data_IF_643363221351
#
_entry.id   IF_643363221351
#
_cell.length_a   1.000
_cell.length_b   1.000
_cell.length_c   1.000
_cell.angle_alpha   90.00
_cell.angle_beta   90.00
_cell.angle_gamma   90.00
#
_symmetry.space_group_name_H-M   'P 1'
#
loop_
_entity.id
_entity.type
_entity.pdbx_description
1 polymer ?
#
# COMPACT_ATOMS: atom_id res chain seq x y z
N UNK A 1 -12.85 -27.74 -9.11
CA UNK A 1 -13.61 -26.95 -8.92
C UNK A 1 -12.72 -25.88 -9.78
N UNK A 2 -13.38 -24.78 -10.20
CA UNK A 2 -12.93 -24.04 -10.82
C UNK A 2 -12.29 -22.55 -10.56
N UNK A 3 -10.81 -22.62 -10.78
CA UNK A 3 -10.21 -21.73 -10.38
C UNK A 3 -10.24 -19.98 -11.48
N UNK A 4 -10.85 -19.00 -10.93
CA UNK A 4 -10.24 -17.89 -11.94
C UNK A 4 -9.11 -17.35 -12.34
N UNK A 5 -8.32 -17.19 -13.63
CA UNK A 5 -7.64 -16.94 -14.05
C UNK A 5 -7.06 -15.30 -14.11
N UNK A 6 -5.98 -15.02 -13.40
CA UNK A 6 -5.85 -13.28 -13.65
C UNK A 6 -4.40 -13.39 -13.83
N UNK A 7 -4.25 -12.21 -14.48
CA UNK A 7 -2.84 -11.50 -14.84
C UNK A 7 -2.50 -10.77 -13.75
N UNK A 8 -1.49 -10.44 -13.59
CA UNK A 8 -0.19 -9.90 -12.58
C UNK A 8 0.47 -8.49 -13.37
N UNK A 9 0.32 -7.82 -13.28
CA UNK A 9 1.33 -6.89 -13.57
C UNK A 9 1.77 -5.94 -12.32
N UNK A 10 2.91 -5.44 -12.99
CA UNK A 10 3.62 -5.30 -11.43
C UNK A 10 4.30 -3.70 -12.21
N UNK A 11 3.85 -3.28 -10.95
CA UNK A 11 4.04 -1.68 -10.89
C UNK A 11 5.12 -1.11 -10.15
N UNK A 12 5.91 -1.77 -9.76
CA UNK A 12 6.94 -1.49 -8.89
C UNK A 12 8.14 -1.55 -9.35
N UNK A 13 9.22 -1.13 -9.29
CA UNK A 13 10.35 -0.57 -9.65
C UNK A 13 11.55 -2.14 -9.48
N UNK A 14 10.70 -3.16 -9.15
CA UNK A 14 11.60 -4.05 -8.59
C UNK A 14 10.78 -5.41 -9.15
N UNK A 15 11.46 -6.62 -9.39
CA UNK A 15 11.06 -7.70 -9.76
C UNK A 15 10.06 -8.49 -8.11
N UNK A 16 9.05 -9.08 -8.51
CA UNK A 16 7.86 -9.48 -7.72
C UNK A 16 8.36 -11.44 -8.16
N UNK A 17 8.86 -11.83 -7.31
CA UNK A 17 8.39 -13.49 -7.40
C UNK A 17 7.19 -13.40 -6.35
N UNK A 18 6.57 -14.73 -6.68
CA UNK A 18 5.59 -15.24 -6.03
C UNK A 18 5.41 -16.53 -6.10
N UNK A 19 5.52 -16.85 -4.88
CA UNK A 19 5.43 -18.38 -4.58
C UNK A 19 4.28 -18.76 -4.51
N UNK A 20 3.54 -20.27 -5.03
CA UNK A 20 2.26 -20.69 -4.67
C UNK A 20 2.84 -22.19 -3.91
N UNK A 21 1.91 -23.06 -3.91
CA UNK A 21 1.78 -24.27 -3.22
C UNK A 21 3.19 -25.15 -4.17
N UNK A 22 4.37 -25.45 -3.46
CA UNK A 22 4.55 -26.48 -4.14
C UNK A 22 6.18 -25.98 -4.12
N UNK A 23 6.47 -26.15 -5.56
CA UNK A 23 8.00 -25.12 -6.14
C UNK A 23 7.20 -24.42 -7.08
N UNK A 24 6.33 -24.03 -7.52
CA UNK A 24 5.61 -23.20 -8.30
C UNK A 24 5.76 -21.44 -8.15
N UNK A 25 6.38 -21.08 -9.27
CA UNK A 25 6.29 -19.39 -8.80
C UNK A 25 6.11 -18.66 -9.69
N UNK A 26 5.89 -17.29 -9.98
CA UNK A 26 5.36 -16.38 -10.96
C UNK A 26 6.50 -15.17 -10.54
N UNK A 27 7.19 -14.66 -11.79
CA UNK A 27 7.78 -13.92 -11.79
C UNK A 27 7.54 -12.80 -12.97
N UNK A 28 7.44 -11.89 -11.62
CA UNK A 28 7.00 -10.46 -12.43
C UNK A 28 8.41 -9.67 -12.80
N UNK A 29 8.39 -9.18 -14.12
CA UNK A 29 9.47 -7.93 -14.18
C UNK A 29 9.10 -7.01 -13.43
N UNK A 30 10.67 -5.67 -13.30
CA UNK A 30 9.93 -5.10 -13.13
C UNK A 30 9.28 -3.92 -13.64
N UNK A 31 8.68 -2.76 -13.35
CA UNK A 31 7.59 -2.16 -14.25
C UNK A 31 8.92 -0.84 -14.74
N UNK A 32 8.60 -0.24 -16.15
CA UNK A 32 9.32 0.32 -17.13
C UNK A 32 8.85 1.91 -16.63
N UNK A 33 7.64 2.14 -15.64
CA UNK A 33 7.05 3.18 -15.37
C UNK A 33 6.38 2.66 -14.18
N UNK A 34 6.67 3.58 -13.28
CA UNK A 34 6.05 3.36 -11.79
C UNK A 34 5.49 4.62 -11.30
N UNK A 35 3.78 4.26 -10.78
CA UNK A 35 3.10 4.98 -10.01
C UNK A 35 3.55 5.73 -9.02
N UNK A 36 3.71 6.90 -8.92
CA UNK A 36 4.74 7.35 -7.57
C UNK A 36 3.66 8.19 -6.51
N UNK A 37 3.19 8.34 -5.84
CA UNK A 37 2.61 9.27 -4.62
C UNK A 37 3.40 10.57 -4.88
N UNK A 38 2.11 11.84 -4.69
CA UNK A 38 2.18 13.22 -4.60
C UNK A 38 1.77 13.52 -3.78
N UNK A 39 2.64 13.57 -2.35
CA UNK A 39 1.68 13.29 -1.41
C UNK A 39 2.01 15.39 -0.83
N UNK A 40 1.15 15.83 -0.24
CA UNK A 40 1.50 17.76 0.23
C UNK A 40 0.62 17.88 1.66
N UNK A 41 0.83 19.02 1.71
CA UNK A 41 0.50 19.16 2.92
C UNK A 41 1.43 19.47 4.01
N UNK A 42 1.08 18.92 5.13
CA UNK A 42 2.56 18.92 6.16
C UNK A 42 2.05 19.81 7.04
N UNK A 43 0.69 20.72 7.08
CA UNK A 43 0.81 21.81 8.10
C UNK A 43 1.30 21.79 9.26
N UNK A 44 1.74 22.98 9.49
CA UNK A 44 2.33 22.93 11.15
C UNK A 44 1.86 23.57 12.07
N UNK A 45 1.50 23.40 13.21
CA UNK A 45 0.51 24.04 14.22
C UNK A 45 1.44 24.42 15.49
N UNK A 46 1.59 25.30 16.55
CA UNK A 46 1.91 25.15 17.57
C UNK A 46 1.09 25.08 19.08
N UNK A 47 1.48 24.14 20.14
CA UNK A 47 0.72 23.99 20.61
C UNK A 47 1.57 23.92 21.98
N UNK A 48 0.63 25.03 23.05
CA UNK A 48 1.38 24.56 24.49
C UNK A 48 1.02 23.46 25.28
N UNK A 49 1.90 22.55 25.84
CA UNK A 49 1.61 21.49 26.56
C UNK A 49 2.44 21.28 28.10
N UNK A 50 1.55 20.57 28.59
CA UNK A 50 1.99 20.51 30.04
C UNK A 50 1.76 19.06 30.37
N UNK A 51 1.98 18.50 31.24
CA UNK A 51 1.89 17.32 31.69
C UNK A 51 0.81 17.49 32.83
N UNK A 52 0.13 16.19 32.47
CA UNK A 52 -1.26 16.05 33.49
C UNK A 52 -2.13 17.28 33.92
N UNK A 53 -2.38 17.94 32.83
CA UNK A 53 -3.10 19.11 33.20
C UNK A 53 -2.92 19.99 34.41
N UNK A 54 -2.05 20.09 34.82
CA UNK A 54 -1.62 21.15 36.15
C UNK A 54 -2.04 22.68 35.67
N UNK A 55 -3.15 23.33 36.40
CA UNK A 55 -3.49 24.61 35.90
C UNK A 55 -2.50 25.21 36.34
N UNK A 56 -2.36 26.56 35.94
CA UNK A 56 -1.10 27.34 36.44
C UNK A 56 -0.18 27.41 35.90
N UNK A 57 0.21 26.17 35.36
CA UNK A 57 1.70 25.81 34.49
C UNK A 57 2.03 26.42 33.68
N UNK A 58 3.21 26.79 33.42
CA UNK A 58 3.75 27.09 31.92
C UNK A 58 3.86 25.98 30.69
N UNK A 59 3.31 25.86 30.00
CA UNK A 59 3.14 25.06 29.08
C UNK A 59 5.15 25.31 28.25
N UNK A 60 5.46 24.15 27.46
CA UNK A 60 5.93 23.97 27.05
C UNK A 60 5.53 23.85 25.36
N UNK A 61 5.80 25.00 24.65
CA UNK A 61 5.45 25.27 23.23
C UNK A 61 6.21 23.82 22.14
N UNK A 62 5.30 23.20 21.53
CA UNK A 62 5.91 22.24 20.58
C UNK A 62 5.03 22.51 19.41
N UNK A 63 5.54 21.86 18.20
CA UNK A 63 5.34 21.66 17.04
C UNK A 63 4.77 20.39 16.80
N UNK A 64 3.19 20.76 16.27
CA UNK A 64 3.18 19.35 15.65
C UNK A 64 2.90 19.40 14.31
N UNK A 65 3.37 18.24 13.78
CA UNK A 65 3.11 18.12 12.25
C UNK A 65 2.07 17.40 11.58
N UNK A 66 1.25 17.81 10.96
CA UNK A 66 0.16 17.12 10.69
C UNK A 66 0.48 16.38 9.38
N UNK A 67 -0.39 15.36 9.30
CA UNK A 67 0.11 14.00 8.45
C UNK A 67 0.01 14.72 6.82
N UNK A 68 0.68 14.08 5.99
CA UNK A 68 0.74 14.63 4.11
C UNK A 68 -0.53 13.84 4.30
N UNK A 69 -0.86 14.17 2.84
CA UNK A 69 -2.54 13.50 2.26
C UNK A 69 -2.23 13.82 1.13
N UNK A 70 -2.21 12.30 -0.07
CA UNK A 70 -2.38 11.96 -1.10
C UNK A 70 -2.80 13.23 -2.32
N UNK A 71 -2.22 14.16 -2.84
CA UNK A 71 -2.56 15.05 -4.19
C UNK A 71 -2.50 14.21 -5.42
N UNK A 72 -2.02 13.34 -5.68
CA UNK A 72 -2.45 12.84 -6.68
C UNK A 72 -1.42 11.73 -6.98
N UNK A 73 -1.40 10.67 -8.35
CA UNK A 73 -0.41 9.83 -8.56
C UNK A 73 0.33 10.31 -9.98
N UNK A 74 1.54 10.25 -9.81
CA UNK A 74 2.52 10.78 -11.24
C UNK A 74 3.60 9.58 -11.66
N UNK A 75 3.61 8.94 -12.90
CA UNK A 75 1.92 8.75 -13.35
C UNK A 75 1.44 8.37 -12.78
N UNK A 76 -0.29 8.43 -13.23
CA UNK A 76 -1.57 8.03 -12.43
C UNK A 76 -1.26 5.93 -12.98
N UNK A 77 -2.48 5.72 -11.89
CA UNK A 77 -2.75 4.38 -12.10
C UNK A 77 -3.15 4.02 -13.17
N UNK A 78 -2.82 2.50 -13.66
CA UNK A 78 -3.34 2.40 -15.31
C UNK A 78 -4.50 2.17 -15.10
N UNK A 79 -5.61 2.12 -15.77
CA UNK A 79 -7.36 2.21 -15.94
C UNK A 79 -7.34 0.36 -15.26
N UNK A 80 -8.16 0.13 -14.53
CA UNK A 80 -8.92 -1.26 -14.30
C UNK A 80 -9.51 -2.42 -15.65
N UNK A 81 -8.66 -3.25 -15.75
CA UNK A 81 -9.18 -4.17 -16.86
C UNK A 81 -9.77 -5.35 -16.30
N UNK A 82 -10.37 -6.13 -17.02
CA UNK A 82 -10.83 -7.59 -16.42
C UNK A 82 -10.16 -8.42 -16.49
N UNK A 83 -10.02 -9.11 -15.06
CA UNK A 83 -9.54 -10.52 -14.75
C UNK A 83 -7.89 -9.75 -14.81
N UNK A 84 -7.25 -8.32 -14.74
CA UNK A 84 -5.94 -8.03 -13.98
C UNK A 84 -6.19 -7.66 -12.58
N UNK A 85 -4.94 -7.87 -11.99
CA UNK A 85 -4.37 -7.29 -10.97
C UNK A 85 -3.48 -6.78 -10.80
N UNK A 86 -2.92 -5.62 -10.35
CA UNK A 86 -1.85 -4.59 -10.58
C UNK A 86 -1.15 -4.97 -9.20
N UNK A 87 -0.06 -5.25 -9.35
CA UNK A 87 0.99 -5.41 -8.17
C UNK A 87 1.63 -4.11 -7.75
N UNK A 88 1.38 -3.55 -6.86
CA UNK A 88 1.75 -2.31 -6.19
C UNK A 88 2.49 -2.51 -5.12
N UNK A 89 3.24 -1.13 -4.57
CA UNK A 89 3.39 -0.77 -3.06
C UNK A 89 2.51 -1.05 -2.29
N UNK A 90 2.49 -1.56 -0.87
CA UNK A 90 1.43 -1.43 0.48
C UNK A 90 0.78 -0.52 0.50
N UNK A 91 1.31 0.68 0.05
CA UNK A 91 1.90 2.25 0.48
C UNK A 91 0.13 2.71 -1.12
N UNK A 92 1.17 2.82 -1.72
CA UNK A 92 0.33 3.22 -2.84
C UNK A 92 -1.01 3.05 -2.82
N UNK A 93 -1.19 1.37 -2.22
CA UNK A 93 -2.65 0.78 -2.43
C UNK A 93 -3.34 1.27 -1.39
N UNK A 94 -2.90 1.87 -0.32
CA UNK A 94 -3.19 2.35 0.91
C UNK A 94 -3.87 3.16 0.71
N UNK A 95 -3.62 4.10 -0.05
CA UNK A 95 -3.87 5.29 -0.71
C UNK A 95 -4.49 5.89 -1.70
N UNK A 96 -5.06 4.12 -2.64
CA UNK A 96 -6.00 4.42 -3.78
C UNK A 96 -7.30 3.60 -2.89
N UNK A 97 -7.86 3.48 -1.64
CA UNK A 97 -8.84 2.72 -1.15
C UNK A 97 -10.28 2.08 -2.30
N UNK A 98 -10.18 2.79 -3.32
CA UNK A 98 -11.51 2.87 -4.09
C UNK A 98 -10.88 2.11 -5.21
N UNK A 99 -9.77 1.66 -5.49
CA UNK A 99 -9.21 0.85 -6.34
C UNK A 99 -9.24 -0.66 -5.91
N UNK A 100 -9.77 -1.82 -6.49
CA UNK A 100 -9.82 -2.96 -5.96
C UNK A 100 -9.40 -3.81 -6.53
N UNK A 101 -8.35 -3.52 -7.78
CA UNK A 101 -7.47 -4.48 -8.89
C UNK A 101 -6.16 -4.21 -8.27
N UNK A 102 -5.33 -3.72 -6.97
CA UNK A 102 -4.77 -3.53 -6.57
C UNK A 102 -4.12 -4.53 -5.07
N UNK A 103 -3.18 -4.81 -5.08
CA UNK A 103 -2.27 -5.81 -4.60
C UNK A 103 -1.02 -5.41 -4.02
N UNK A 104 -0.62 -5.83 -3.19
CA UNK A 104 0.96 -6.07 -2.64
C UNK A 104 1.33 -7.09 -2.37
N UNK A 105 2.89 -7.75 -2.24
CA UNK A 105 3.35 -8.88 -1.95
C UNK A 105 2.79 -9.26 -0.83
N UNK A 106 2.16 -10.64 0.18
CA UNK A 106 2.37 -10.54 1.64
C UNK A 106 3.22 -12.04 1.89
N UNK A 107 3.13 -12.11 2.88
CA UNK A 107 3.85 -13.08 3.56
C UNK A 107 5.73 -13.21 2.64
N UNK A 108 6.25 -12.01 2.92
CA UNK A 108 7.88 -12.05 2.90
C UNK A 108 8.18 -13.05 2.91
N UNK A 109 9.21 -13.73 1.46
CA UNK A 109 10.09 -14.81 2.33
C UNK A 109 11.63 -14.14 2.46
N UNK A 110 12.40 -14.41 3.20
CA UNK A 110 13.41 -13.93 3.27
C UNK A 110 14.58 -14.93 2.99
N UNK A 111 15.67 -14.56 2.53
CA UNK A 111 17.21 -15.57 2.62
C UNK A 111 17.70 -15.82 3.74
N UNK A 112 18.77 -16.19 4.03
CA UNK A 112 19.47 -16.27 5.84
C UNK A 112 20.25 -14.91 5.98
N UNK A 113 20.24 -13.94 5.03
CA UNK A 113 20.99 -12.88 5.52
C UNK A 113 19.95 -12.01 5.68
N UNK A 114 18.09 -12.49 5.51
CA UNK A 114 16.98 -11.41 6.10
C UNK A 114 16.37 -10.53 5.07
N UNK A 115 17.48 -10.66 3.62
CA UNK A 115 16.88 -10.13 2.75
C UNK A 115 15.83 -10.50 1.85
N UNK A 116 14.34 -10.27 1.50
CA UNK A 116 13.33 -10.18 1.13
C UNK A 116 14.04 -10.97 -0.47
N UNK A 117 12.96 -12.27 -0.71
CA UNK A 117 13.67 -12.96 -1.72
C UNK A 117 12.33 -13.05 -2.76
N UNK A 118 11.00 -13.21 -1.90
CA UNK A 118 9.93 -13.42 -2.60
C UNK A 118 8.51 -13.28 -1.65
N UNK A 119 7.21 -13.61 -2.15
CA UNK A 119 6.27 -13.51 -1.14
C UNK A 119 5.49 -15.04 -1.57
N UNK A 120 4.47 -15.66 -0.52
CA UNK A 120 4.18 -16.65 -1.00
C UNK A 120 2.54 -16.26 -1.51
N UNK A 121 2.26 -15.16 -0.99
CA UNK A 121 0.89 -14.71 -1.86
C UNK A 121 0.89 -13.06 -1.90
N UNK A 122 -0.55 -12.24 -1.81
CA UNK A 122 -0.65 -11.19 -2.52
C UNK A 122 -1.90 -11.23 -1.33
N UNK A 123 -1.74 -9.60 -0.91
CA UNK A 123 -2.77 -8.93 -0.10
C UNK A 123 -3.66 -7.92 -0.95
N UNK A 124 -4.67 -7.71 -0.40
CA UNK A 124 -5.47 -6.59 -1.12
C UNK A 124 -6.58 -6.08 -0.39
N UNK A 125 -6.97 -4.69 -0.19
CA UNK A 125 -7.99 -4.38 0.64
C UNK A 125 -9.24 -5.38 0.61
N UNK A 126 -9.65 -5.51 2.01
CA UNK A 126 -10.92 -6.24 2.53
C UNK A 126 -11.90 -5.19 2.00
N UNK A 127 -12.97 -5.85 1.35
CA UNK A 127 -14.37 -5.23 1.24
C UNK A 127 -15.05 -5.18 2.42
N UNK A 128 -15.39 -3.72 2.93
CA UNK A 128 -16.21 -3.75 4.41
C UNK A 128 -17.73 -4.60 4.19
N UNK A 129 -18.04 -5.17 4.98
CA UNK A 129 -18.95 -6.09 5.39
C UNK A 129 -20.02 -5.15 4.74
N UNK A 130 -20.40 -4.19 5.03
CA UNK A 130 -21.92 -3.02 5.55
C UNK A 130 -21.97 -2.94 3.44
N UNK A 131 -20.82 -3.16 3.23
CA UNK A 131 -20.71 -2.41 1.31
C UNK A 131 -21.83 -3.05 0.38
N UNK A 132 -21.54 -4.18 0.59
CA UNK A 132 -21.94 -5.63 -0.54
C UNK A 132 -23.25 -5.92 -0.57
N UNK A 133 -24.02 -6.06 0.63
CA UNK A 133 -24.77 -7.51 1.03
C UNK A 133 -26.21 -6.62 0.74
N UNK A 134 -26.35 -5.15 0.29
CA UNK A 134 -27.48 -4.52 -0.43
C UNK A 134 -28.08 -5.07 -1.79
N UNK A 135 -28.56 -6.81 -1.65
CA UNK A 135 -28.78 -6.49 -3.26
C UNK A 135 -28.09 -6.75 -4.09
#
# INVERSE_FOLDING_TARGET
MKRDMHTLINLSPHEVVLWGEGDDRVVLPPAAVVPRLILGGGETTRILATSDGEPGESGVELTVAHGERLLGLDPPLPDPQPGVLYVTSRVVAEHCPERRDLAWPHELIRDEEGRPIGARGLAMHQVPLNVTFTG
#
